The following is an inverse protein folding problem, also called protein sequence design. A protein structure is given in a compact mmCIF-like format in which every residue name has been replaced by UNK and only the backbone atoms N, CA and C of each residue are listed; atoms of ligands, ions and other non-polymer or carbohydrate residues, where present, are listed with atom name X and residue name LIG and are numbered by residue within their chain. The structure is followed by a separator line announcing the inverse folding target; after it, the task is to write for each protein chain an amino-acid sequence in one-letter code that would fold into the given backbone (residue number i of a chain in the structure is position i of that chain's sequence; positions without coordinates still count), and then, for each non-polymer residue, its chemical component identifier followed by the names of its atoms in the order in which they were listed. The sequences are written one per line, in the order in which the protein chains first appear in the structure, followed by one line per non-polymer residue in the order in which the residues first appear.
data_IF_863067313256
#
_entry.id   IF_863067313256
#
_cell.length_a   1.000
_cell.length_b   1.000
_cell.length_c   1.000
_cell.angle_alpha   90.00
_cell.angle_beta   90.00
_cell.angle_gamma   90.00
#
_symmetry.space_group_name_H-M   'P 1'
#
loop_
_entity.id
_entity.type
_entity.pdbx_description
1 polymer ?
#
# COMPACT_ATOMS: atom_id res chain seq x y z
N UNK A 1 3.79 -6.21 -9.96
CA UNK A 1 3.97 -5.94 -8.68
C UNK A 1 3.71 -4.90 -8.38
N UNK A 2 2.78 -3.98 -7.64
CA UNK A 2 2.75 -2.76 -7.17
C UNK A 2 3.49 -2.50 -5.79
N UNK A 3 3.83 -1.98 -5.47
CA UNK A 3 4.52 -1.06 -4.18
C UNK A 3 3.90 0.16 -3.64
N UNK A 4 3.21 0.65 -3.09
CA UNK A 4 2.72 2.10 -2.34
C UNK A 4 3.86 2.21 -1.31
N UNK A 5 4.70 3.31 -1.22
CA UNK A 5 5.32 3.86 -0.43
C UNK A 5 4.99 4.79 0.01
N UNK A 6 4.71 5.49 1.64
CA UNK A 6 4.15 6.23 2.22
C UNK A 6 5.83 6.97 3.13
N UNK A 7 5.57 8.08 2.65
CA UNK A 7 6.70 8.78 3.51
C UNK A 7 6.13 9.16 4.96
N UNK A 8 6.78 8.63 6.04
CA UNK A 8 6.82 8.26 7.68
C UNK A 8 8.08 9.51 8.04
N UNK A 9 9.04 10.24 7.22
CA UNK A 9 10.02 10.86 7.90
C UNK A 9 9.21 11.78 8.74
N UNK A 10 10.47 12.61 9.44
CA UNK A 10 9.95 13.52 10.96
C UNK A 10 8.82 14.78 10.45
N UNK A 11 9.63 15.18 9.38
CA UNK A 11 8.56 16.23 8.56
C UNK A 11 6.93 16.15 8.34
N UNK A 12 7.28 14.71 8.34
CA UNK A 12 5.62 14.72 7.36
C UNK A 12 4.59 14.75 8.66
N UNK A 13 3.71 16.04 8.54
CA UNK A 13 2.66 16.15 9.55
C UNK A 13 1.83 14.93 9.34
N UNK A 14 0.89 14.67 10.34
CA UNK A 14 -0.20 14.16 10.63
C UNK A 14 -1.15 14.33 9.40
N UNK A 15 -1.52 15.83 9.34
CA UNK A 15 -2.56 15.72 7.95
C UNK A 15 -1.84 15.73 6.77
N UNK A 16 -0.68 15.83 6.81
CA UNK A 16 -0.12 15.02 5.46
C UNK A 16 0.22 13.81 4.93
N UNK A 17 0.37 13.12 5.74
CA UNK A 17 0.30 11.20 6.25
C UNK A 17 -1.10 11.20 5.92
N UNK A 18 -2.17 11.68 6.45
CA UNK A 18 -3.48 11.15 6.41
C UNK A 18 -4.04 11.49 4.64
N UNK A 19 -3.70 12.12 4.10
CA UNK A 19 -3.69 12.77 2.97
C UNK A 19 -3.05 11.47 1.92
N UNK A 20 -1.96 11.19 1.77
CA UNK A 20 -1.02 10.11 1.57
C UNK A 20 -2.09 8.48 1.70
N UNK A 21 -2.82 8.81 2.98
CA UNK A 21 -3.11 7.50 2.88
C UNK A 21 -4.24 7.29 2.16
N UNK A 22 -5.52 8.49 2.36
CA UNK A 22 -6.28 8.64 0.99
C UNK A 22 -6.11 8.27 -0.43
N UNK A 23 -5.39 8.99 -0.48
CA UNK A 23 -4.60 8.78 -2.02
C UNK A 23 -4.60 7.32 -2.31
N UNK A 24 -3.64 7.17 -1.45
CA UNK A 24 -3.23 5.22 -1.50
C UNK A 24 -4.69 4.28 -1.85
N UNK A 25 -5.81 4.39 -0.68
CA UNK A 25 -7.12 3.95 -0.81
C UNK A 25 -7.49 4.51 -2.01
N UNK A 26 -8.03 5.29 -2.72
CA UNK A 26 -8.63 5.81 -3.91
C UNK A 26 -7.73 5.36 -5.21
N UNK A 27 -6.48 5.00 -5.04
CA UNK A 27 -5.91 4.56 -6.20
C UNK A 27 -6.40 2.75 -5.83
N UNK A 28 -6.32 2.57 -4.63
CA UNK A 28 -6.56 0.75 -4.53
C UNK A 28 -7.99 0.69 -4.87
N UNK A 29 -8.88 1.48 -4.90
CA UNK A 29 -9.93 0.81 -5.09
C UNK A 29 -10.19 0.71 -6.86
N UNK A 30 -9.32 1.19 -7.56
CA UNK A 30 -9.55 1.29 -8.51
C UNK A 30 -8.16 0.04 -9.35
N UNK A 31 -7.90 -0.74 -8.69
CA UNK A 31 -6.68 -2.00 -8.85
C UNK A 31 -7.35 -2.98 -8.42
N UNK A 32 -6.98 -3.88 -10.02
CA UNK A 32 -7.78 -5.09 -10.12
C UNK A 32 -6.29 -5.79 -9.30
N UNK A 33 -6.12 -6.49 -7.67
CA UNK A 33 -5.82 -7.53 -7.05
C UNK A 33 -5.71 -8.47 -7.36
N UNK A 34 -4.60 -8.83 -7.80
CA UNK A 34 -4.98 -10.94 -7.87
C UNK A 34 -4.59 -11.30 -6.35
N UNK A 35 -5.69 -12.33 -6.05
CA UNK A 35 -6.36 -12.90 -5.18
C UNK A 35 -6.03 -14.17 -4.92
N UNK A 36 -5.24 -14.44 -5.61
CA UNK A 36 -4.74 -16.03 -6.04
C UNK A 36 -3.04 -16.25 -6.99
N UNK A 37 -2.86 -17.43 -7.39
CA UNK A 37 -2.09 -17.27 -8.08
C UNK A 37 -1.57 -16.97 -9.36
N UNK A 38 -3.08 -17.14 -9.71
CA UNK A 38 -3.49 -16.51 -10.86
C UNK A 38 -2.80 -15.55 -11.72
N UNK A 39 -2.35 -14.65 -12.48
CA UNK A 39 -1.61 -13.71 -13.39
C UNK A 39 -3.08 -12.83 -13.05
N UNK A 40 -4.26 -12.96 -13.17
CA UNK A 40 -4.97 -11.74 -13.24
C UNK A 40 -5.18 -11.10 -11.98
N UNK A 41 -4.45 -9.06 -12.26
CA UNK A 41 -4.00 -8.28 -11.42
C UNK A 41 -3.29 -8.56 -10.83
N UNK A 42 -2.84 -7.17 -9.72
CA UNK A 42 -1.78 -6.59 -9.41
C UNK A 42 -1.61 -7.33 -7.96
N UNK A 43 -0.35 -7.85 -7.28
CA UNK A 43 -0.01 -8.13 -6.12
C UNK A 43 0.52 -6.60 -5.63
N UNK A 44 -0.02 -6.01 -4.50
CA UNK A 44 -0.25 -5.12 -3.70
C UNK A 44 0.88 -5.10 -2.35
N UNK A 45 1.88 -4.30 -2.17
CA UNK A 45 2.74 -4.69 -1.17
C UNK A 45 2.55 -2.24 -0.56
N UNK A 46 3.02 -2.78 0.63
CA UNK A 46 2.59 -1.39 1.42
C UNK A 46 3.54 -1.08 2.09
N UNK A 47 4.85 0.26 1.85
CA UNK A 47 5.95 0.44 3.12
C UNK A 47 5.83 1.97 2.86
N UNK A 48 6.11 1.74 4.31
CA UNK A 48 6.72 3.32 5.18
C UNK A 48 8.21 3.78 4.80
N UNK A 49 8.39 4.58 4.30
CA UNK A 49 9.91 4.81 3.91
C UNK A 49 10.78 6.20 5.02
N UNK A 50 11.76 6.17 5.71
CA UNK A 50 12.38 7.29 6.16
C UNK A 50 13.55 7.29 6.12
N UNK A 51 14.53 7.12 6.98
CA UNK A 51 15.54 6.79 6.87
C UNK A 51 15.93 5.24 7.10
N UNK A 52 14.74 4.13 6.74
CA UNK A 52 14.49 2.64 6.48
C UNK A 52 13.22 2.63 6.49
N UNK A 53 13.45 1.50 5.56
CA UNK A 53 12.07 0.91 4.87
C UNK A 53 11.62 0.06 5.63
N UNK A 54 10.25 0.35 6.22
CA UNK A 54 9.56 -0.88 7.12
C UNK A 54 8.33 -1.09 6.06
N UNK A 55 8.32 -2.40 6.03
CA UNK A 55 7.03 -3.00 5.39
C UNK A 55 5.77 -3.07 6.26
N UNK A 56 4.39 -2.45 6.33
CA UNK A 56 3.20 -2.08 6.72
C UNK A 56 2.58 -3.52 5.90
N UNK A 57 2.47 -3.61 4.76
CA UNK A 57 2.13 -4.79 4.05
C UNK A 57 2.72 -5.10 2.85
N UNK A 58 2.98 -6.88 3.23
CA UNK A 58 3.84 -7.62 2.26
C UNK A 58 2.73 -7.94 1.27
N UNK A 59 3.49 -8.46 -0.21
CA UNK A 59 2.71 -9.23 -1.28
C UNK A 59 2.03 -10.42 -0.39
N UNK A 60 2.22 -11.37 0.31
CA UNK A 60 2.28 -12.74 0.80
C UNK A 60 1.19 -12.52 2.13
N UNK A 61 0.95 -10.79 2.93
CA UNK A 61 0.02 -10.91 3.54
C UNK A 61 -1.51 -10.72 3.56
N UNK A 62 -1.50 -10.15 2.30
CA UNK A 62 -3.34 -10.13 1.75
C UNK A 62 -3.25 -10.51 0.70
N UNK A 63 -3.93 -11.53 0.68
CA UNK A 63 -4.70 -11.93 -0.91
C UNK A 63 -5.98 -11.33 -1.41
N UNK A 64 -6.87 -10.92 -1.02
CA UNK A 64 -8.19 -9.86 -0.84
C UNK A 64 -7.85 -8.48 -0.34
N UNK A 65 -8.41 -7.66 -1.64
CA UNK A 65 -8.47 -6.74 -1.98
C UNK A 65 -9.59 -6.45 -0.34
N UNK A 66 -10.34 -6.71 0.01
CA UNK A 66 -10.79 -6.40 1.22
C UNK A 66 -9.86 -5.98 2.65
N UNK A 67 -9.06 -6.82 2.64
CA UNK A 67 -7.91 -6.75 3.83
C UNK A 67 -6.86 -5.62 3.33
N UNK A 68 -6.89 -5.05 1.66
CA UNK A 68 -5.80 -3.79 2.19
C UNK A 68 -6.78 -2.39 2.58
N UNK A 69 -8.03 -2.44 2.67
CA UNK A 69 -9.03 -1.02 2.61
C UNK A 69 -9.01 -1.03 4.10
#
# INVERSE_FOLDING_TARGET
ELVFGLDMSVDVTPAAFERQRSALLALLENINVAESNCPTGARVAVVGFSTFTKYLIRFQDHRRKSQLI
#
